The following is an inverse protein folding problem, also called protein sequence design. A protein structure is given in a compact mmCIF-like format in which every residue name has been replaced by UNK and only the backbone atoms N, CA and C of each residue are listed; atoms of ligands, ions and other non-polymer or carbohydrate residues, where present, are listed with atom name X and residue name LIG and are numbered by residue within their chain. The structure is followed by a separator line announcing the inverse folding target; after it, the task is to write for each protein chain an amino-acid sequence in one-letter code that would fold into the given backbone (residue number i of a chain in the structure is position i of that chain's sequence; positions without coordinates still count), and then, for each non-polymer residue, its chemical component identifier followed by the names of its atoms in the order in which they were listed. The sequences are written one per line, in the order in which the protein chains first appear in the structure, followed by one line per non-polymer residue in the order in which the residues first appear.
data_IF_244925191332
#
_entry.id   IF_244925191332
#
_cell.length_a   1.000
_cell.length_b   1.000
_cell.length_c   1.000
_cell.angle_alpha   90.00
_cell.angle_beta   90.00
_cell.angle_gamma   90.00
#
_symmetry.space_group_name_H-M   'P 1'
#
loop_
_entity.id
_entity.type
_entity.pdbx_description
1 polymer ?
#
# COMPACT_ATOMS: atom_id res chain seq x y z
N UNK A 1 10.19 -10.89 -3.11
CA UNK A 1 10.04 -9.70 -3.63
C UNK A 1 8.86 -8.84 -3.54
N UNK A 2 7.24 -9.24 -3.23
CA UNK A 2 6.05 -9.48 -2.84
C UNK A 2 5.99 -8.82 -1.61
N UNK A 3 6.82 -9.59 -1.12
CA UNK A 3 6.75 -9.70 0.68
C UNK A 3 7.04 -7.76 0.95
N UNK A 4 8.28 -7.22 0.52
CA UNK A 4 8.65 -6.17 0.79
C UNK A 4 7.76 -5.08 0.32
N UNK A 5 6.76 -5.03 -1.15
CA UNK A 5 6.28 -3.90 -0.89
C UNK A 5 4.58 -3.78 -0.78
N UNK A 6 4.22 -5.48 -0.19
CA UNK A 6 2.82 -5.29 0.49
C UNK A 6 2.28 -4.69 0.86
N UNK A 7 2.62 -3.73 1.45
CA UNK A 7 2.48 -3.05 2.41
C UNK A 7 2.06 -1.11 1.13
N UNK A 8 2.86 -1.28 0.61
CA UNK A 8 2.04 -0.25 -0.52
C UNK A 8 0.85 -0.77 -1.40
N UNK A 9 0.87 -1.59 -1.97
CA UNK A 9 -0.23 -2.27 -2.89
C UNK A 9 -1.47 -2.29 -1.72
N UNK A 10 -1.31 -2.80 -0.82
CA UNK A 10 -2.36 -2.74 0.18
C UNK A 10 -2.85 -1.36 0.57
N UNK A 11 -1.94 -0.12 0.97
CA UNK A 11 -2.51 1.13 1.16
C UNK A 11 -2.99 1.30 -0.17
N UNK A 12 -2.73 1.54 -1.85
CA UNK A 12 -3.13 1.76 -2.51
C UNK A 12 -4.82 1.38 -2.89
N UNK A 13 -4.97 -0.22 -2.63
CA UNK A 13 -6.36 -0.87 -2.84
C UNK A 13 -7.07 -0.40 -1.44
N UNK A 14 -6.61 0.01 -0.37
CA UNK A 14 -7.48 0.43 0.64
C UNK A 14 -8.17 1.72 0.11
N UNK A 15 -7.35 3.06 -0.45
CA UNK A 15 -7.22 4.15 -0.52
C UNK A 15 -8.74 3.65 -1.81
N UNK A 16 -8.67 3.32 -2.61
CA UNK A 16 -9.20 2.92 -3.73
C UNK A 16 -10.89 2.32 -3.09
N UNK A 17 -10.90 1.11 -2.28
CA UNK A 17 -12.00 0.76 -1.77
C UNK A 17 -13.10 1.70 -1.43
N UNK A 18 -12.13 2.38 -0.67
CA UNK A 18 -12.93 3.15 0.50
C UNK A 18 -13.64 4.40 -0.79
N UNK A 19 -13.03 4.71 -1.45
CA UNK A 19 -13.44 5.83 -2.67
C UNK A 19 -14.58 5.28 -3.34
N UNK A 20 -14.40 4.40 -3.66
CA UNK A 20 -15.59 3.76 -4.53
C UNK A 20 -16.68 3.21 -3.51
N UNK A 21 -16.78 2.58 -2.31
CA UNK A 21 -17.63 2.96 -1.67
C UNK A 21 -18.16 4.59 -1.10
N UNK A 22 -17.37 5.14 -1.12
CA UNK A 22 -18.06 6.80 -0.60
C UNK A 22 -18.75 7.48 -1.85
N UNK A 23 -18.44 7.16 -2.51
CA UNK A 23 -18.58 7.90 -4.03
C UNK A 23 -18.73 6.74 -5.33
N UNK A 24 -20.22 6.25 -5.29
CA UNK A 24 -20.76 5.51 -5.93
C UNK A 24 -20.44 5.73 -7.75
N UNK A 25 -20.39 7.27 -7.68
CA UNK A 25 -20.49 7.52 -9.14
C UNK A 25 -18.80 7.73 -9.86
N UNK A 26 -18.14 6.58 -9.02
CA UNK A 26 -16.94 6.87 -9.33
C UNK A 26 -16.07 5.74 -10.14
N UNK A 27 -15.65 6.44 -11.18
CA UNK A 27 -15.15 5.35 -12.21
C UNK A 27 -14.45 3.59 -11.32
N UNK A 28 -14.91 2.70 -11.69
CA UNK A 28 -14.61 1.23 -11.07
C UNK A 28 -12.90 0.46 -11.27
N UNK A 29 -12.84 1.76 -12.70
CA UNK A 29 -11.64 1.11 -12.84
C UNK A 29 -10.46 1.85 -12.44
N UNK A 30 -10.90 2.43 -11.27
CA UNK A 30 -9.64 3.74 -11.04
C UNK A 30 -8.93 2.84 -10.35
N UNK A 31 -7.50 3.37 -10.70
CA UNK A 31 -6.20 2.40 -9.86
C UNK A 31 -5.59 3.39 -9.28
N UNK A 32 -5.21 3.30 -7.87
CA UNK A 32 -3.65 4.11 -7.32
C UNK A 32 -2.84 3.05 -7.69
N UNK A 33 -1.19 4.25 -7.45
CA UNK A 33 -0.12 3.37 -8.10
C UNK A 33 0.75 2.83 -6.81
N UNK A 34 0.74 1.74 -6.74
CA UNK A 34 1.30 1.28 -5.43
C UNK A 34 2.66 1.81 -5.34
N UNK A 35 3.51 1.91 -7.22
CA UNK A 35 4.79 2.13 -7.10
C UNK A 35 5.44 3.34 -6.83
N UNK A 36 4.19 4.35 -6.78
CA UNK A 36 4.25 5.78 -5.94
C UNK A 36 4.73 6.00 -4.83
N UNK A 37 3.87 5.03 -3.79
CA UNK A 37 4.81 4.65 -2.59
C UNK A 37 5.60 4.17 -2.74
N UNK A 38 6.11 3.15 -3.13
CA UNK A 38 7.58 2.50 -2.95
C UNK A 38 8.69 3.24 -3.41
N UNK A 39 8.44 4.40 -4.01
CA UNK A 39 9.42 5.04 -5.06
C UNK A 39 9.48 6.44 -4.01
N UNK A 40 8.42 6.59 -3.25
CA UNK A 40 8.89 7.88 -2.44
C UNK A 40 8.12 7.91 -1.29
N UNK A 41 7.23 6.75 -0.70
CA UNK A 41 7.40 7.11 0.51
C UNK A 41 8.12 7.18 2.19
N UNK A 42 9.58 6.83 1.21
CA UNK A 42 10.41 6.99 2.57
C UNK A 42 11.84 7.05 1.68
N UNK A 43 12.51 8.08 1.44
CA UNK A 43 13.77 7.72 0.54
C UNK A 43 14.72 7.55 1.17
N UNK A 44 14.91 7.65 2.68
CA UNK A 44 16.02 7.08 3.31
C UNK A 44 15.96 5.82 2.92
N UNK A 45 15.28 5.11 3.38
CA UNK A 45 15.38 3.92 3.17
C UNK A 45 15.65 3.15 1.69
N UNK A 46 15.09 3.69 0.80
CA UNK A 46 15.63 3.65 -0.62
C UNK A 46 16.71 3.93 -1.17
N UNK A 47 17.40 4.86 -0.35
CA UNK A 47 18.78 5.08 -0.24
C UNK A 47 19.73 4.33 0.13
N UNK A 48 18.97 3.26 1.23
CA UNK A 48 19.76 2.27 1.95
C UNK A 48 20.08 1.29 0.98
N UNK A 49 18.96 1.14 0.27
CA UNK A 49 18.53 -0.41 -0.11
C UNK A 49 19.79 0.05 -1.76
N UNK A 50 19.60 1.30 -2.27
CA UNK A 50 20.96 1.07 -2.92
C UNK A 50 22.28 1.07 -2.70
N UNK A 51 22.19 1.71 -1.36
CA UNK A 51 23.86 1.66 -1.11
C UNK A 51 24.79 -0.30 -0.55
N UNK A 52 23.17 -0.73 -0.12
CA UNK A 52 23.43 -2.07 -0.09
C UNK A 52 23.53 -2.92 -1.41
N UNK A 53 22.89 -2.71 -2.10
CA UNK A 53 23.09 -2.86 -3.33
C UNK A 53 24.62 -2.89 -4.33
N UNK A 54 25.30 -1.59 -3.68
CA UNK A 54 26.43 -1.35 -4.34
C UNK A 54 27.53 -2.02 -3.85
N UNK A 55 27.30 -2.46 -2.82
CA UNK A 55 28.26 -2.76 -1.71
C UNK A 55 28.24 -4.64 -1.84
N UNK A 56 27.13 -4.83 -2.48
CA UNK A 56 26.97 -6.22 -2.91
C UNK A 56 26.26 -7.19 -2.02
N UNK A 57 25.80 -6.18 -1.13
CA UNK A 57 24.72 -6.98 -0.09
C UNK A 57 23.37 -7.18 -0.02
N UNK A 58 22.95 -6.30 -1.20
CA UNK A 58 21.31 -6.12 -1.11
C UNK A 58 20.72 -7.05 -2.46
N UNK A 59 19.65 -7.35 -2.56
CA UNK A 59 19.22 -8.40 -3.80
C UNK A 59 18.00 -7.25 -4.86
N UNK A 60 17.46 -5.93 -4.09
CA UNK A 60 16.65 -5.56 -4.79
C UNK A 60 16.59 -4.20 -3.90
N UNK A 61 15.56 -3.43 -4.69
CA UNK A 61 15.80 -1.43 -4.35
C UNK A 61 14.42 -1.45 -3.23
N UNK A 62 13.62 -2.31 -2.92
CA UNK A 62 12.49 -2.24 -2.65
C UNK A 62 12.73 -2.62 -0.83
N UNK A 63 11.83 -1.87 -0.55
CA UNK A 63 11.67 -1.83 1.03
C UNK A 63 10.39 -1.75 2.05
N UNK A 64 10.47 -2.78 3.19
CA UNK A 64 9.20 -2.97 3.59
C UNK A 64 9.10 -1.95 4.70
N UNK A 65 7.81 -1.82 4.44
CA UNK A 65 7.28 -0.84 5.22
C UNK A 65 5.97 -0.80 6.11
N UNK A 66 5.16 -0.01 7.44
CA UNK A 66 4.26 -0.34 7.47
C UNK A 66 3.17 0.81 6.33
N UNK A 67 1.69 -0.07 7.07
CA UNK A 67 0.41 0.86 6.40
C UNK A 67 0.79 2.41 6.99
N UNK A 68 0.73 2.77 8.42
CA UNK A 68 0.79 3.66 8.81
C UNK A 68 1.28 4.61 7.98
N UNK A 69 2.87 4.22 7.86
CA UNK A 69 3.52 5.27 6.93
C UNK A 69 3.28 5.48 5.39
N UNK A 70 2.65 4.00 5.10
CA UNK A 70 2.48 4.25 3.78
C UNK A 70 0.84 5.66 3.58
N UNK A 71 -0.12 5.56 4.79
CA UNK A 71 -1.23 6.50 4.96
C UNK A 71 -0.70 8.19 5.15
N UNK A 72 0.43 7.87 5.86
CA UNK A 72 0.37 9.04 6.51
C UNK A 72 1.47 9.80 5.04
N UNK A 73 1.62 9.14 4.42
CA UNK A 73 2.51 9.61 3.06
C UNK A 73 1.36 10.16 2.15
N UNK A 74 0.16 9.36 2.14
CA UNK A 74 -0.99 10.36 0.97
C UNK A 74 -1.38 10.76 1.83
N UNK A 75 -1.25 11.38 2.98
CA UNK A 75 -2.18 12.64 3.52
C UNK A 75 -1.21 13.69 3.56
N UNK A 76 -0.04 13.77 2.98
CA UNK A 76 0.79 14.53 3.00
C UNK A 76 1.17 15.19 1.76
N UNK A 77 1.11 13.75 1.01
CA UNK A 77 1.74 14.03 -0.39
C UNK A 77 1.00 13.59 -1.40
N UNK A 78 0.11 13.03 -1.24
CA UNK A 78 -1.05 12.28 -1.83
C UNK A 78 -0.27 11.42 -2.73
N UNK A 79 -1.48 10.38 -3.37
CA UNK A 79 -0.48 9.38 -4.43
C UNK A 79 -1.12 9.18 -5.75
N UNK A 80 -0.48 8.97 -6.69
CA UNK A 80 -0.46 8.92 -8.37
C UNK A 80 -1.67 7.81 -9.17
N UNK A 81 -2.25 7.86 -9.77
CA UNK A 81 -3.21 6.77 -10.37
C UNK A 81 -2.01 5.84 -10.95
N UNK A 82 -2.59 4.62 -11.55
CA UNK A 82 -2.24 3.56 -12.02
C UNK A 82 -1.01 4.05 -13.19
N UNK A 83 -1.78 4.46 -14.33
CA UNK A 83 -1.69 4.74 -15.43
C UNK A 83 -0.48 5.77 -15.15
N UNK A 84 -0.49 6.55 -14.47
CA UNK A 84 0.37 7.52 -14.22
C UNK A 84 1.73 7.00 -13.64
N UNK A 85 1.83 6.42 -12.78
CA UNK A 85 3.29 5.56 -12.64
C UNK A 85 3.10 4.31 -12.09
N UNK A 86 2.77 3.45 -13.75
CA UNK A 86 2.93 1.91 -13.46
C UNK A 86 3.59 1.60 -12.67
N UNK A 87 3.04 0.03 -11.96
CA UNK A 87 3.36 -0.90 -11.00
C UNK A 87 5.12 -1.54 -12.29
N UNK A 88 6.33 -1.45 -11.27
CA UNK A 88 7.24 -1.91 -11.91
C UNK A 88 7.91 -2.85 -11.04
N UNK A 89 7.82 -2.88 -9.66
CA UNK A 89 8.51 -3.76 -8.78
C UNK A 89 9.63 -2.81 -8.06
N UNK A 90 10.83 -3.54 -7.89
CA UNK A 90 11.95 -2.87 -7.27
C UNK A 90 12.59 -2.20 -8.35
N UNK A 91 12.02 -0.97 -8.87
CA UNK A 91 13.09 -0.23 -9.72
C UNK A 91 14.07 0.31 -9.24
N UNK A 92 15.39 0.07 -10.08
CA UNK A 92 16.92 0.93 -9.26
C UNK A 92 16.46 2.75 -9.89
N UNK A 93 15.99 2.74 -11.31
CA UNK A 93 15.69 4.41 -11.11
C UNK A 93 14.74 4.46 -10.83
N UNK A 94 14.52 5.69 -10.41
CA UNK A 94 12.96 6.36 -9.75
C UNK A 94 13.19 7.62 -10.79
N UNK A 95 12.24 7.76 -11.58
CA UNK A 95 11.67 8.96 -12.44
C UNK A 95 11.22 9.81 -11.53
N UNK A 96 11.41 11.52 -11.51
CA UNK A 96 10.77 12.23 -11.32
C UNK A 96 9.40 12.43 -11.25
N UNK A 97 8.78 12.91 -10.03
CA UNK A 97 7.28 12.51 -9.99
C UNK A 97 6.73 13.74 -9.89
N UNK A 98 6.12 13.55 -11.17
CA UNK A 98 4.90 14.52 -11.35
C UNK A 98 3.55 15.11 -10.47
N UNK A 99 3.56 16.36 -10.27
CA UNK A 99 2.76 17.11 -8.83
C UNK A 99 0.97 16.77 -9.88
N UNK A 100 1.24 16.28 -10.58
CA UNK A 100 -0.64 16.42 -11.12
C UNK A 100 -1.16 15.40 -10.63
N UNK A 101 -2.60 15.54 -10.53
CA UNK A 101 -3.61 14.25 -10.32
C UNK A 101 -3.83 13.61 -9.45
N UNK A 102 -3.05 14.61 -8.46
CA UNK A 102 -3.12 13.96 -7.19
C UNK A 102 -4.36 12.96 -6.35
N UNK A 103 -4.10 12.08 -5.51
CA UNK A 103 -5.08 11.62 -4.33
C UNK A 103 -4.93 11.90 -3.09
N UNK A 104 -5.74 12.30 -2.04
CA UNK A 104 -5.24 12.49 -1.09
C UNK A 104 -6.33 12.14 0.20
N UNK A 105 -5.71 11.86 0.83
CA UNK A 105 -6.93 11.01 2.12
C UNK A 105 -6.88 12.01 3.66
N UNK A 106 -7.87 12.07 3.93
CA UNK A 106 -8.00 12.99 5.33
C UNK A 106 -7.60 12.54 6.31
N UNK A 107 -7.51 11.33 6.52
CA UNK A 107 -7.39 10.67 7.62
C UNK A 107 -7.57 8.54 7.46
N UNK A 108 -6.71 8.60 8.96
CA UNK A 108 -6.62 6.50 8.98
C UNK A 108 -7.30 7.01 10.21
N UNK A 109 -7.58 5.11 10.59
CA UNK A 109 -8.07 4.82 12.22
C UNK A 109 -7.09 3.62 12.15
N UNK A 110 -6.49 3.92 13.62
CA UNK A 110 -5.97 2.58 13.78
C UNK A 110 -6.97 1.47 14.73
N UNK A 111 -6.79 0.54 14.55
CA UNK A 111 -7.85 -0.11 15.04
C UNK A 111 -7.04 -1.10 15.90
N UNK A 112 -7.53 -1.27 17.53
CA UNK A 112 -6.72 -1.94 18.54
C UNK A 112 -7.02 -3.40 18.87
N UNK A 113 -8.23 -3.82 18.35
CA UNK A 113 -8.87 -4.77 19.14
C UNK A 113 -9.77 -5.42 17.58
N UNK A 114 -10.00 -6.56 17.68
CA UNK A 114 -10.43 -7.59 16.93
C UNK A 114 -12.02 -6.76 17.00
N UNK A 115 -12.70 -7.21 18.19
CA UNK A 115 -14.07 -6.51 17.95
C UNK A 115 -14.61 -4.91 17.64
N UNK A 116 -13.10 -4.13 17.52
CA UNK A 116 -13.73 -3.10 16.82
C UNK A 116 -13.91 -3.13 15.24
N UNK A 117 -12.56 -4.22 15.11
CA UNK A 117 -12.50 -4.30 13.96
C UNK A 117 -13.76 -5.23 13.34
N UNK A 118 -14.23 -5.74 14.01
CA UNK A 118 -15.55 -6.70 13.30
C UNK A 118 -17.00 -5.44 13.15
N UNK A 119 -16.47 -4.76 13.57
CA UNK A 119 -17.81 -3.57 13.79
C UNK A 119 -17.70 -2.68 12.59
N UNK A 120 -15.73 -2.80 12.53
CA UNK A 120 -15.93 -1.34 10.83
C UNK A 120 -16.45 -2.36 9.70
N UNK A 121 -15.99 -3.90 9.70
CA UNK A 121 -16.19 -4.70 8.83
C UNK A 121 -17.17 -4.44 7.80
N UNK A 122 -18.06 -4.25 8.70
CA UNK A 122 -19.63 -4.24 7.88
C UNK A 122 -19.46 -2.79 7.23
N UNK A 123 -18.88 -2.23 6.85
CA UNK A 123 -19.18 -0.91 6.18
C UNK A 123 -17.95 -0.08 5.37
N UNK A 124 -16.77 -1.28 5.32
CA UNK A 124 -15.63 -0.40 4.45
C UNK A 124 -14.65 -1.58 4.79
N UNK A 125 -13.29 -1.45 4.30
CA UNK A 125 -12.63 -2.53 4.19
C UNK A 125 -11.25 -1.80 5.13
N UNK A 126 -10.34 -3.44 5.52
CA UNK A 126 -9.71 -2.78 6.66
C UNK A 126 -8.17 -3.67 5.95
N UNK A 127 -6.84 -2.38 6.30
CA UNK A 127 -5.45 -3.73 6.25
C UNK A 127 -5.65 -4.19 7.74
N UNK A 128 -4.49 -5.55 7.43
CA UNK A 128 -4.07 -6.25 8.41
C UNK A 128 -2.66 -6.87 8.02
N UNK A 129 -1.93 -6.68 8.94
CA UNK A 129 -0.80 -7.57 9.21
C UNK A 129 -0.57 -9.12 9.64
N UNK A 130 -0.73 -9.94 8.55
CA UNK A 130 -0.82 -11.34 8.83
C UNK A 130 0.70 -12.00 8.89
N UNK A 131 0.93 -13.08 9.97
CA UNK A 131 2.27 -13.65 10.24
C UNK A 131 2.19 -14.81 8.88
N UNK A 132 3.07 -14.43 7.97
CA UNK A 132 3.01 -15.89 7.00
C UNK A 132 3.84 -16.56 7.52
N UNK A 133 3.76 -18.35 8.38
CA UNK A 133 4.96 -18.96 8.10
C UNK A 133 4.94 -20.17 6.86
N UNK A 134 6.28 -20.22 6.47
CA UNK A 134 6.38 -21.48 5.50
C UNK A 134 7.00 -22.46 6.48
N UNK A 135 6.35 -24.19 6.05
CA UNK A 135 5.65 -23.98 4.34
C UNK A 135 4.04 -24.24 4.66
N UNK A 136 3.44 -23.27 5.96
CA UNK A 136 2.54 -23.63 6.06
C UNK A 136 1.69 -23.28 5.29
N UNK A 137 2.05 -22.31 4.58
CA UNK A 137 0.78 -21.41 3.65
C UNK A 137 1.02 -21.89 2.39
N UNK A 138 2.02 -22.50 1.85
CA UNK A 138 2.31 -22.96 0.33
C UNK A 138 1.03 -23.88 0.14
N UNK A 139 0.93 -24.72 1.75
CA UNK A 139 -0.10 -25.78 1.81
C UNK A 139 -1.61 -25.35 1.61
N UNK A 140 -2.15 -24.12 1.60
CA UNK A 140 -3.30 -23.53 2.06
C UNK A 140 -3.95 -23.62 0.49
N UNK A 141 -3.22 -23.90 -0.80
CA UNK A 141 -3.62 -23.62 -1.76
C UNK A 141 -5.08 -24.60 -2.32
N UNK A 142 -6.28 -24.35 -1.15
CA UNK A 142 -7.00 -24.65 -1.93
C UNK A 142 -8.10 -24.67 -0.86
N UNK A 143 -7.87 -23.34 0.54
CA UNK A 143 -8.95 -23.44 1.43
C UNK A 143 -8.59 -21.86 1.70
N UNK A 144 -9.43 -20.86 0.90
CA UNK A 144 -9.54 -19.54 1.33
C UNK A 144 -9.91 -18.61 2.40
N UNK A 145 -8.34 -18.22 2.72
CA UNK A 145 -8.61 -17.41 4.08
C UNK A 145 -8.65 -15.46 3.47
N UNK A 146 -10.28 -15.32 3.27
CA UNK A 146 -10.16 -14.07 3.36
C UNK A 146 -9.90 -12.81 4.53
N UNK A 147 -8.48 -12.10 4.30
CA UNK A 147 -8.68 -10.93 4.71
C UNK A 147 -8.31 -9.80 4.57
N UNK A 148 -9.49 -9.05 4.91
CA UNK A 148 -9.68 -7.41 4.90
C UNK A 148 -9.06 -6.55 6.45
N UNK A 149 -8.26 -4.86 5.19
CA UNK A 149 -7.78 -3.74 6.10
C UNK A 149 -8.32 -2.32 5.55
N UNK A 150 -8.74 -1.19 6.30
CA UNK A 150 -9.70 0.24 6.41
C UNK A 150 -8.49 1.14 5.90
N UNK A 151 -8.66 2.68 5.63
CA UNK A 151 -8.52 3.97 5.28
C UNK A 151 -9.25 4.94 5.16
N UNK A 152 -9.61 6.87 6.12
CA UNK A 152 -10.58 7.01 6.48
C UNK A 152 -9.94 8.48 5.46
N UNK A 153 -11.08 8.93 4.29
CA UNK A 153 -10.62 10.04 3.45
C UNK A 153 -12.09 11.03 3.61
N UNK A 154 -12.51 12.04 4.62
CA UNK A 154 -13.35 12.96 4.71
C UNK A 154 -12.63 14.22 3.79
N UNK A 155 -13.95 14.29 2.58
CA UNK A 155 -14.21 15.89 1.58
C UNK A 155 -13.71 16.72 2.46
#
# INVERSE_FOLDING_TARGET
MLLDVCWAIVVSELIRAVRLIENPNQDPKIRYSPQDLIDFSDPVKRREKKEEKEKGKGDHFCYTSNLTNGFKYVMKHGIQLEDDRTFSGCAEEVPDRPSTRLTFIKDYVKLDTIQEALIHLEHRPIGAALALFHPEYKDIGGKASKFFFFSQVNS
#
